data_IF_145434045969
#
_entry.id   IF_145434045969
#
_cell.length_a   1.000
_cell.length_b   1.000
_cell.length_c   1.000
_cell.angle_alpha   90.00
_cell.angle_beta   90.00
_cell.angle_gamma   90.00
#
_symmetry.space_group_name_H-M   'P 1'
#
loop_
_entity.id
_entity.type
_entity.pdbx_description
1 polymer ?
#
# COMPACT_ATOMS: atom_id res chain seq x y z
N UNK A 1 12.61 -18.70 3.70
CA UNK A 1 12.63 -17.30 3.83
C UNK A 1 11.34 -16.97 4.76
N UNK A 2 11.01 -15.51 5.13
CA UNK A 2 10.25 -15.05 5.62
C UNK A 2 9.18 -13.81 5.01
N UNK A 3 8.41 -14.20 4.42
CA UNK A 3 7.15 -12.82 3.92
C UNK A 3 6.60 -12.47 5.26
N UNK A 4 5.93 -11.33 5.80
CA UNK A 4 5.80 -10.36 5.79
C UNK A 4 4.26 -9.85 5.06
N UNK A 5 3.24 -10.23 5.28
CA UNK A 5 2.19 -9.38 4.39
C UNK A 5 1.35 -8.52 5.51
N UNK A 6 1.74 -7.02 4.50
CA UNK A 6 1.18 -6.18 5.63
C UNK A 6 0.07 -5.34 4.28
N UNK A 7 -0.68 -4.45 4.53
CA UNK A 7 -1.34 -3.63 3.84
C UNK A 7 -0.52 -1.92 3.98
N UNK A 8 -0.53 -1.44 2.94
CA UNK A 8 0.66 -0.28 2.67
C UNK A 8 -0.24 0.94 3.94
N UNK A 9 -1.63 0.56 4.03
CA UNK A 9 -2.34 1.65 4.95
C UNK A 9 -1.95 1.32 6.53
N UNK A 10 -1.63 0.28 6.58
CA UNK A 10 -0.88 0.06 8.12
C UNK A 10 0.70 0.83 8.36
N UNK A 11 1.28 1.53 7.52
CA UNK A 11 2.52 1.92 7.12
C UNK A 11 2.17 3.37 7.12
N UNK A 12 1.52 3.54 6.06
CA UNK A 12 0.88 5.21 5.71
C UNK A 12 -0.43 5.60 6.11
N UNK A 13 -1.08 6.09 7.06
CA UNK A 13 -2.13 6.46 7.38
C UNK A 13 -3.08 7.12 6.49
N UNK A 14 -4.19 6.90 5.96
CA UNK A 14 -5.05 7.73 5.24
C UNK A 14 -5.38 8.71 5.75
N UNK A 15 -5.40 9.99 5.38
CA UNK A 15 -6.02 11.08 5.96
C UNK A 15 -7.37 11.73 4.97
N UNK A 16 -8.11 10.99 5.60
CA UNK A 16 -9.90 11.14 4.45
C UNK A 16 -10.11 12.67 4.79
N UNK A 17 -10.07 12.82 5.96
CA UNK A 17 -10.68 14.31 6.23
C UNK A 17 -9.81 15.53 5.63
N UNK A 18 -8.37 15.30 5.44
CA UNK A 18 -7.63 16.80 5.04
C UNK A 18 -8.26 16.35 3.18
N UNK A 19 -8.33 14.86 2.87
CA UNK A 19 -8.98 14.79 1.37
C UNK A 19 -10.25 15.88 1.33
N UNK A 20 -11.21 15.38 2.02
CA UNK A 20 -12.45 16.05 2.47
C UNK A 20 -12.61 17.12 2.31
N UNK A 21 -11.86 17.71 3.41
CA UNK A 21 -11.50 19.27 3.44
C UNK A 21 -10.96 20.22 2.36
N UNK A 22 -9.80 19.47 2.22
CA UNK A 22 -8.99 20.13 0.27
C UNK A 22 -10.39 20.40 -0.42
N UNK A 23 -10.99 19.57 -1.02
CA UNK A 23 -12.10 19.85 -1.91
C UNK A 23 -13.47 20.28 -1.77
N UNK A 24 -13.43 20.42 -0.17
CA UNK A 24 -14.66 21.58 0.11
C UNK A 24 -14.01 22.67 0.10
N UNK A 25 -13.19 23.30 0.58
CA UNK A 25 -12.16 24.78 0.24
C UNK A 25 -12.16 25.14 -1.33
N UNK A 26 -11.69 24.02 -1.67
CA UNK A 26 -11.46 24.31 -3.43
C UNK A 26 -12.79 24.59 -3.81
N UNK A 27 -13.92 23.96 -3.34
CA UNK A 27 -15.53 24.27 -3.98
C UNK A 27 -15.90 25.80 -3.50
N UNK A 28 -15.45 25.81 -2.14
CA UNK A 28 -15.73 27.80 -1.77
C UNK A 28 -15.38 28.42 -2.18
N UNK A 29 -14.00 28.34 -2.49
CA UNK A 29 -13.42 29.21 -3.84
C UNK A 29 -14.13 29.56 -5.43
N UNK A 30 -14.79 28.64 -5.84
CA UNK A 30 -16.00 28.44 -6.94
C UNK A 30 -17.16 29.03 -6.64
N UNK A 31 -17.57 29.60 -5.23
CA UNK A 31 -18.65 30.05 -4.54
C UNK A 31 -19.64 29.03 -4.89
N UNK A 32 -19.40 27.43 -4.80
CA UNK A 32 -20.11 26.33 -4.72
C UNK A 32 -20.67 25.66 -3.37
N UNK A 33 -21.38 25.39 -3.06
CA UNK A 33 -22.31 24.84 -1.76
C UNK A 33 -21.95 22.67 -2.11
N UNK A 34 -21.08 22.83 -1.68
CA UNK A 34 -20.52 21.13 -2.50
C UNK A 34 -19.80 21.04 -1.06
N UNK A 35 -20.18 19.79 0.13
CA UNK A 35 -19.35 19.45 0.95
C UNK A 35 -18.56 18.57 1.11
N UNK A 36 -17.25 18.21 1.30
CA UNK A 36 -16.14 16.97 1.47
C UNK A 36 -16.64 15.60 1.44
N UNK A 37 -17.76 15.69 2.21
CA UNK A 37 -18.31 14.77 2.13
C UNK A 37 -19.21 13.75 1.08
N UNK A 38 -19.86 14.99 0.33
CA UNK A 38 -20.31 14.59 -1.10
C UNK A 38 -19.21 14.40 -2.07
N UNK A 39 -18.41 14.87 -1.97
CA UNK A 39 -17.33 14.90 -2.83
C UNK A 39 -16.53 13.28 -2.65
N UNK A 40 -16.38 12.72 -1.10
CA UNK A 40 -15.95 11.46 -1.25
C UNK A 40 -17.07 9.99 -1.12
N UNK A 41 -18.44 10.75 -0.83
CA UNK A 41 -19.26 9.80 -1.57
C UNK A 41 -19.10 9.54 -3.11
N UNK A 42 -19.30 10.23 -3.71
CA UNK A 42 -18.93 10.58 -5.20
C UNK A 42 -17.45 9.68 -5.60
N UNK A 43 -16.20 9.81 -5.07
CA UNK A 43 -15.12 9.30 -5.43
C UNK A 43 -15.04 7.48 -4.94
N UNK A 44 -15.58 7.28 -3.63
CA UNK A 44 -15.50 6.01 -3.25
C UNK A 44 -16.41 4.88 -4.18
N UNK A 45 -17.22 5.74 -4.56
CA UNK A 45 -18.30 4.78 -5.80
C UNK A 45 -17.57 4.60 -7.03
N UNK A 46 -16.48 5.51 -7.81
CA UNK A 46 -15.65 6.14 -9.06
C UNK A 46 -14.23 5.27 -8.55
N UNK A 47 -14.13 4.75 -7.33
CA UNK A 47 -12.86 4.73 -7.37
C UNK A 47 -12.40 3.26 -7.80
N UNK A 48 -12.67 2.43 -7.75
CA UNK A 48 -12.52 0.63 -8.56
C UNK A 48 -11.94 0.75 -9.59
N UNK A 49 -12.74 1.22 -10.65
CA UNK A 49 -11.40 1.63 -12.18
C UNK A 49 -10.17 2.17 -12.10
N UNK A 50 -10.44 2.94 -11.37
CA UNK A 50 -9.02 3.66 -11.25
C UNK A 50 -7.96 2.95 -9.97
N UNK A 51 -8.49 2.01 -9.33
CA UNK A 51 -7.42 1.09 -8.58
C UNK A 51 -7.12 -0.23 -9.14
N UNK A 52 -7.58 -0.32 -10.14
CA UNK A 52 -7.48 -1.39 -10.93
C UNK A 52 -6.68 -1.00 -12.20
N UNK A 53 -6.34 0.39 -12.13
CA UNK A 53 -5.68 0.69 -13.09
C UNK A 53 -6.57 1.21 -14.21
N UNK A 54 -7.67 0.59 -14.43
CA UNK A 54 -8.80 0.73 -15.95
C UNK A 54 -8.76 2.49 -16.61
N UNK A 55 -8.55 3.24 -15.46
CA UNK A 55 -8.74 4.29 -16.21
C UNK A 55 -7.34 5.20 -15.09
N UNK A 56 -7.05 6.98 -15.78
CA UNK A 56 -5.77 7.75 -15.21
C UNK A 56 -6.88 8.14 -14.57
N UNK A 57 -5.76 8.96 -13.53
CA UNK A 57 -6.26 10.01 -12.31
C UNK A 57 -7.08 11.17 -13.49
N UNK A 58 -5.83 11.35 -14.76
CA UNK A 58 -6.75 12.45 -15.34
C UNK A 58 -7.66 12.36 -15.85
N UNK A 59 -8.36 10.62 -16.58
CA UNK A 59 -9.82 10.65 -16.76
C UNK A 59 -10.95 10.60 -15.36
N UNK A 60 -10.16 10.04 -14.75
CA UNK A 60 -11.08 10.22 -12.96
C UNK A 60 -11.35 11.94 -12.99
N UNK A 61 -10.30 12.87 -12.76
CA UNK A 61 -10.35 14.30 -12.89
C UNK A 61 -11.39 14.69 -13.80
N UNK A 62 -11.47 14.52 -15.12
CA UNK A 62 -12.69 14.36 -16.08
C UNK A 62 -14.09 14.10 -16.01
N UNK A 63 -13.88 13.13 -15.46
CA UNK A 63 -15.45 12.32 -14.84
C UNK A 63 -16.21 13.58 -13.70
N UNK A 64 -15.20 13.96 -12.77
CA UNK A 64 -15.41 14.67 -11.15
C UNK A 64 -16.07 16.17 -12.04
N UNK A 65 -14.91 16.71 -13.32
CA UNK A 65 -15.50 17.68 -13.97
C UNK A 65 -17.04 17.82 -13.95
N UNK A 66 -17.42 16.74 -14.72
CA UNK A 66 -18.39 16.53 -15.56
C UNK A 66 -19.04 16.43 -14.35
N UNK A 67 -19.35 15.71 -13.28
CA UNK A 67 -20.30 15.40 -12.62
C UNK A 67 -20.63 16.20 -11.88
N UNK A 68 -19.47 17.09 -11.24
CA UNK A 68 -19.87 18.65 -10.35
C UNK A 68 -20.20 19.53 -11.18
N UNK A 69 -19.93 19.42 -12.45
CA UNK A 69 -20.51 20.38 -13.54
C UNK A 69 -19.54 21.77 -13.20
N UNK A 70 -17.80 21.31 -12.93
CA UNK A 70 -16.73 22.50 -12.84
C UNK A 70 -15.58 22.39 -13.91
N UNK A 71 -14.72 23.13 -13.14
CA UNK A 71 -13.27 23.22 -14.45
C UNK A 71 -11.66 22.87 -13.24
N UNK A 72 -11.80 22.23 -12.61
CA UNK A 72 -10.99 21.96 -11.62
C UNK A 72 -9.44 21.49 -12.88
N UNK A 73 -7.88 22.34 -12.62
CA UNK A 73 -7.39 21.81 -12.98
C UNK A 73 -6.99 20.24 -12.85
N UNK A 74 -6.20 19.57 -13.79
CA UNK A 74 -5.81 18.37 -13.59
C UNK A 74 -4.81 18.74 -11.95
N UNK A 75 -3.81 19.52 -12.34
CA UNK A 75 -2.81 19.98 -11.28
C UNK A 75 -3.39 20.01 -9.92
N UNK A 76 -4.82 20.59 -10.09
CA UNK A 76 -4.86 21.12 -8.27
C UNK A 76 -5.78 19.74 -8.08
N UNK A 77 -6.77 19.13 -8.79
CA UNK A 77 -7.18 18.12 -8.47
C UNK A 77 -6.28 17.26 -8.39
N UNK A 78 -5.01 16.91 -8.54
CA UNK A 78 -4.00 15.72 -8.37
C UNK A 78 -3.66 15.94 -7.18
N UNK A 79 -3.16 17.88 -6.65
CA UNK A 79 -2.56 18.09 -4.87
C UNK A 79 -3.48 17.85 -4.04
N UNK A 80 -5.30 17.85 -4.68
CA UNK A 80 -5.86 17.52 -3.10
C UNK A 80 -6.24 16.10 -3.09
N UNK A 81 -6.18 15.47 -4.35
CA UNK A 81 -6.38 14.12 -4.28
C UNK A 81 -5.26 13.45 -3.97
N UNK A 82 -3.69 13.61 -3.61
CA UNK A 82 -2.97 13.15 -3.15
C UNK A 82 -2.77 13.65 -2.08
N UNK A 83 -3.55 15.06 -1.61
CA UNK A 83 -2.91 15.11 0.08
C UNK A 83 -3.45 13.81 1.36
N UNK A 84 -4.58 13.13 1.25
CA UNK A 84 -4.73 11.76 1.79
C UNK A 84 -3.35 11.05 2.31
N UNK A 85 -2.58 11.39 1.54
CA UNK A 85 -1.35 10.23 1.17
C UNK A 85 -0.18 11.22 1.54
N UNK A 86 -0.44 12.15 2.31
CA UNK A 86 0.66 13.19 3.02
C UNK A 86 1.36 12.22 4.45
N UNK A 87 2.42 11.82 4.31
CA UNK A 87 3.23 11.15 5.38
C UNK A 87 3.56 11.86 6.58
N UNK A 88 2.74 11.66 7.66
CA UNK A 88 3.21 13.03 8.79
C UNK A 88 4.35 11.84 9.33
N UNK A 89 5.20 12.55 10.42
CA UNK A 89 6.50 11.88 11.08
C UNK A 89 6.33 10.45 11.80
N UNK A 90 4.79 10.52 12.30
CA UNK A 90 4.84 9.06 13.06
C UNK A 90 5.55 8.04 11.81
N UNK A 91 4.62 8.01 10.63
CA UNK A 91 4.29 7.03 9.18
C UNK A 91 5.69 7.02 9.17
N UNK A 92 7.14 8.48 8.95
CA UNK A 92 8.18 8.01 8.79
C UNK A 92 8.99 7.39 9.63
N UNK A 93 9.04 7.48 11.15
CA UNK A 93 9.22 7.04 12.12
C UNK A 93 9.30 5.28 12.04
N UNK A 94 7.93 5.06 11.70
CA UNK A 94 7.40 3.71 11.66
C UNK A 94 8.14 3.29 10.12
N UNK A 95 8.02 3.27 9.21
CA UNK A 95 8.80 3.02 7.70
C UNK A 95 10.45 2.63 8.13
N UNK A 96 10.31 4.17 8.92
CA UNK A 96 12.00 3.76 9.03
C UNK A 96 12.65 2.46 10.31
N UNK A 97 11.80 2.26 11.07
CA UNK A 97 11.75 1.32 11.99
C UNK A 97 11.70 0.22 11.01
N UNK A 98 10.64 -0.02 10.43
CA UNK A 98 11.00 -1.44 9.50
C UNK A 98 12.09 -1.46 8.69
N UNK A 99 12.07 -0.44 8.06
CA UNK A 99 13.44 -0.77 7.14
C UNK A 99 14.91 -1.20 7.79
N UNK A 100 14.95 -0.44 9.11
CA UNK A 100 16.19 -0.92 9.53
C UNK A 100 16.27 -2.15 10.07
N UNK A 101 14.61 -2.40 10.64
CA UNK A 101 14.71 -4.21 11.01
C UNK A 101 15.10 -5.19 10.11
N UNK A 102 14.81 -4.95 8.65
CA UNK A 102 15.15 -5.94 7.66
C UNK A 102 16.44 -5.60 7.12
N UNK A 103 17.14 -4.09 7.30
CA UNK A 103 18.71 -4.00 7.32
C UNK A 103 19.24 -5.40 7.96
N UNK A 104 18.69 -5.51 9.24
CA UNK A 104 19.58 -6.54 9.93
C UNK A 104 19.36 -8.41 9.68
N UNK A 105 18.07 -8.47 9.04
CA UNK A 105 17.34 -9.38 8.42
C UNK A 105 17.53 -9.86 7.23
N UNK A 106 18.42 -10.79 6.37
CA UNK A 106 18.67 -10.94 5.22
C UNK A 106 17.14 -12.20 4.69
N UNK A 107 17.30 -13.01 5.15
CA UNK A 107 16.10 -13.82 4.92
C UNK A 107 14.62 -13.46 5.16
N UNK A 108 14.71 -12.34 5.40
CA UNK A 108 12.84 -11.48 5.83
C UNK A 108 12.63 -10.43 4.50
N UNK A 109 11.69 -10.63 4.09
CA UNK A 109 11.22 -9.27 2.73
C UNK A 109 9.15 -9.41 3.25
N UNK A 110 9.32 -7.97 3.05
CA UNK A 110 7.63 -7.48 3.45
C UNK A 110 7.25 -7.66 2.14
N UNK A 111 5.77 -7.95 1.81
CA UNK A 111 4.83 -7.41 1.03
C UNK A 111 4.00 -6.70 1.58
N UNK A 112 3.77 -5.56 0.78
CA UNK A 112 3.04 -4.12 0.78
C UNK A 112 1.43 -4.57 -0.18
N UNK A 113 0.86 -5.20 -0.03
CA UNK A 113 -0.42 -5.53 -0.45
C UNK A 113 -1.58 -3.91 -0.09
N UNK A 114 -1.99 -3.57 -1.65
CA UNK A 114 -2.63 -2.65 -1.58
C UNK A 114 -3.65 -1.98 -2.74
N UNK A 115 -4.92 -1.87 -2.32
CA UNK A 115 -6.03 -1.25 -3.07
C UNK A 115 -5.80 0.65 -3.69
N UNK A 116 -4.97 0.76 -4.11
CA UNK A 116 -4.22 1.95 -4.54
C UNK A 116 -4.40 2.32 -5.42
N UNK A 117 -3.99 3.50 -6.49
CA UNK A 117 -3.87 4.00 -7.41
C UNK A 117 -2.32 4.66 -8.07
N UNK A 118 -1.29 4.81 -9.41
CA UNK A 118 -0.32 4.81 -9.68
C UNK A 118 -0.49 6.31 -9.26
N UNK A 119 -0.60 7.04 -8.74
CA UNK A 119 -0.63 8.35 -8.32
C UNK A 119 -0.56 8.53 -7.04
N UNK A 120 -1.28 8.06 -5.90
CA UNK A 120 -1.06 7.65 -4.68
C UNK A 120 0.30 6.94 -3.77
N UNK A 121 -0.05 5.89 -5.39
CA UNK A 121 1.58 4.95 -4.83
C UNK A 121 2.70 6.01 -4.61
N UNK A 122 2.87 6.75 -6.06
CA UNK A 122 4.16 7.45 -6.58
C UNK A 122 4.22 8.48 -5.85
N UNK A 123 3.39 9.37 -5.43
CA UNK A 123 3.23 10.27 -4.16
C UNK A 123 4.05 9.92 -2.71
N UNK A 124 3.48 8.80 -2.57
CA UNK A 124 4.03 7.93 -1.21
C UNK A 124 5.30 7.92 -1.02
N UNK A 125 6.18 7.01 -2.31
CA UNK A 125 7.03 6.65 -2.35
C UNK A 125 8.20 7.72 -2.78
N UNK A 126 7.65 8.65 -3.40
CA UNK A 126 8.69 10.47 -3.71
C UNK A 126 8.81 10.47 -2.47
N UNK A 127 8.00 10.47 -0.84
CA UNK A 127 7.84 11.06 0.39
C UNK A 127 9.02 10.37 1.23
N UNK A 128 9.02 9.04 0.59
CA UNK A 128 10.10 7.77 1.30
C UNK A 128 11.19 7.85 0.72
N UNK A 129 11.50 9.00 -0.70
CA UNK A 129 12.96 8.18 -1.43
C UNK A 129 14.10 8.70 -0.37
N UNK A 130 14.12 9.50 0.54
CA UNK A 130 15.29 9.48 1.32
C UNK A 130 15.71 7.76 2.34
N UNK A 131 13.87 7.80 2.84
CA UNK A 131 14.13 6.64 4.20
C UNK A 131 14.59 5.20 2.84
N UNK A 132 13.43 5.19 1.69
CA UNK A 132 13.59 3.90 1.16
C UNK A 132 13.97 4.63 -0.60
N UNK A 133 15.66 4.03 -0.75
CA UNK A 133 16.18 4.78 -1.95
C UNK A 133 15.83 3.65 -3.17
N UNK A 134 15.47 3.78 -4.32
CA UNK A 134 14.84 3.22 -5.57
C UNK A 134 15.50 1.78 -5.16
N UNK A 135 16.63 1.01 -5.06
CA UNK A 135 17.48 -0.03 -4.54
C UNK A 135 16.73 -1.16 -3.42
N UNK A 136 15.86 0.04 -2.51
CA UNK A 136 15.20 -0.84 -1.43
C UNK A 136 14.20 -1.28 -1.57
N UNK A 137 13.25 -0.96 -2.69
CA UNK A 137 11.54 -1.15 -2.88
C UNK A 137 11.41 -1.25 -4.44
N UNK A 138 10.76 -2.06 -4.86
CA UNK A 138 10.32 -2.69 -5.64
C UNK A 138 8.40 -2.78 -5.97
N UNK A 139 8.01 -2.08 -7.28
CA UNK A 139 6.61 -2.68 -7.44
C UNK A 139 6.89 -4.38 -7.87
N UNK A 140 5.63 -5.05 -7.88
CA UNK A 140 5.03 -6.20 -8.50
C UNK A 140 4.40 -5.96 -9.21
N UNK A 141 5.18 -6.21 -10.84
CA UNK A 141 4.12 -5.86 -12.06
C UNK A 141 4.77 -6.96 -12.97
N UNK A 142 4.24 -7.18 -13.92
CA UNK A 142 4.25 -7.87 -15.16
C UNK A 142 5.51 -7.26 -16.44
N UNK A 143 5.83 -5.90 -15.81
CA UNK A 143 6.65 -4.84 -16.70
C UNK A 143 7.67 -4.66 -16.56
N UNK A 144 8.55 -5.29 -15.41
CA UNK A 144 9.93 -5.19 -14.77
C UNK A 144 10.58 -6.60 -14.86
N UNK A 145 11.54 -6.75 -14.87
CA UNK A 145 12.33 -7.83 -14.55
C UNK A 145 12.83 -7.65 -12.92
N UNK A 146 12.34 -8.62 -12.41
CA UNK A 146 12.50 -8.91 -10.77
C UNK A 146 13.82 -9.11 -10.40
N UNK A 147 14.14 -8.06 -9.77
CA UNK A 147 15.26 -8.54 -8.50
C UNK A 147 14.90 -8.99 -7.39
N UNK A 148 15.56 -10.54 -7.51
CA UNK A 148 14.48 -11.24 -5.58
C UNK A 148 15.48 -10.85 -4.72
N UNK A 149 16.40 -9.85 -4.67
CA UNK A 149 16.94 -9.38 -3.44
C UNK A 149 16.29 -8.18 -2.55
N UNK A 150 15.20 -7.55 -3.01
CA UNK A 150 14.67 -6.45 -2.46
C UNK A 150 13.81 -6.49 -1.18
N UNK A 151 13.83 -5.88 -0.51
CA UNK A 151 13.53 -6.10 0.93
C UNK A 151 12.20 -5.78 1.44
N UNK A 152 11.29 -4.48 0.89
CA UNK A 152 10.48 -3.98 1.01
C UNK A 152 10.09 -4.43 -0.88
N UNK A 153 8.71 -4.98 -0.58
CA UNK A 153 7.79 -5.08 -2.12
C UNK A 153 6.54 -4.54 -2.30
N UNK A 154 5.94 -3.73 -2.80
CA UNK A 154 4.32 -3.58 -3.24
C UNK A 154 3.46 -4.17 -4.33
N UNK A 155 2.83 -4.73 -3.35
CA UNK A 155 1.32 -5.58 -4.60
C UNK A 155 0.68 -4.94 -4.36
N UNK A 156 0.44 -3.78 -5.49
CA UNK A 156 -0.55 -3.07 -5.46
C UNK A 156 -1.26 -3.80 -6.48
N UNK A 157 -3.00 -3.24 -6.12
CA UNK A 157 -4.03 -3.46 -7.40
C UNK A 157 -3.93 -2.87 -8.99
N UNK A 158 -3.54 -2.00 -8.82
CA UNK A 158 -3.46 -1.77 -10.62
C UNK A 158 -2.54 -2.62 -11.14
N UNK A 159 -1.24 -3.30 -10.66
CA UNK A 159 -0.61 -4.20 -10.77
C UNK A 159 -1.30 -5.55 -11.33
N UNK A 160 -2.00 -6.04 -10.46
CA UNK A 160 -2.47 -7.59 -10.08
C UNK A 160 -4.30 -7.35 -10.94
N UNK A 161 -4.47 -6.51 -10.96
CA UNK A 161 -6.05 -5.94 -11.85
C UNK A 161 -6.89 -7.17 -10.59
N UNK A 162 -6.36 -7.08 -9.43
CA UNK A 162 -7.79 -7.78 -7.95
C UNK A 162 -8.19 -7.02 -7.04
N UNK A 163 -9.42 -7.27 -6.97
CA UNK A 163 -9.99 -6.41 -6.60
C UNK A 163 -9.94 -6.34 -4.67
N UNK A 164 -10.03 -7.32 -4.56
CA UNK A 164 -9.53 -8.48 -3.63
C UNK A 164 -8.03 -8.64 -2.73
N UNK A 165 -8.22 -8.66 -1.80
CA UNK A 165 -6.56 -8.51 -1.07
C UNK A 165 -6.18 -9.72 -1.00
N UNK A 166 -6.37 -10.96 -0.72
CA UNK A 166 -6.41 -11.70 -1.11
C UNK A 166 -5.86 -12.63 -2.33
N UNK A 167 -6.61 -11.81 -3.40
CA UNK A 167 -6.39 -12.27 -5.23
C UNK A 167 -4.63 -11.88 -4.95
N UNK A 168 -4.81 -10.46 -4.80
CA UNK A 168 -3.70 -9.72 -4.93
C UNK A 168 -2.27 -10.14 -4.19
N UNK A 169 -2.50 -10.72 -3.08
CA UNK A 169 -1.54 -11.62 -2.57
C UNK A 169 -1.24 -12.77 -2.77
N UNK A 170 -1.95 -14.16 -3.71
CA UNK A 170 -1.95 -14.88 -4.74
C UNK A 170 -1.11 -14.70 -5.67
N UNK A 171 -1.30 -13.26 -6.49
CA UNK A 171 -0.64 -12.49 -7.38
C UNK A 171 0.90 -12.51 -6.93
N UNK A 172 1.19 -11.95 -6.18
CA UNK A 172 2.43 -11.55 -4.92
C UNK A 172 3.53 -12.93 -5.03
N UNK A 173 2.60 -13.14 -4.19
CA UNK A 173 3.15 -14.92 -4.20
C UNK A 173 3.37 -15.94 -5.65
N UNK A 174 2.75 -15.66 -6.28
CA UNK A 174 2.99 -16.26 -7.57
C UNK A 174 4.22 -16.02 -8.42
N UNK A 175 4.31 -14.50 -8.47
CA UNK A 175 5.79 -13.51 -8.96
C UNK A 175 6.80 -13.98 -8.14
N UNK A 176 6.66 -13.76 -6.68
CA UNK A 176 8.10 -14.31 -6.26
C UNK A 176 8.48 -15.54 -6.32
N UNK A 177 7.62 -16.49 -6.85
CA UNK A 177 7.82 -18.12 -6.80
C UNK A 177 8.44 -18.68 -5.26
N UNK A 178 7.44 -18.15 -4.35
CA UNK A 178 8.17 -18.87 -3.12
C UNK A 178 7.56 -20.17 -3.19
N UNK A 179 8.88 -20.88 -2.40
CA UNK A 179 8.87 -22.77 -2.26
C UNK A 179 8.23 -22.97 -1.02
N UNK A 180 7.75 -24.11 -0.96
CA UNK A 180 6.92 -24.54 0.03
C UNK A 180 7.42 -24.37 1.47
N UNK A 181 9.09 -24.04 1.42
CA UNK A 181 9.57 -24.33 3.07
C UNK A 181 9.79 -22.40 2.96
N UNK A 182 9.10 -21.76 2.11
CA UNK A 182 8.83 -20.04 3.04
C UNK A 182 8.09 -19.82 3.57
N UNK A 183 8.55 -19.20 4.84
CA UNK A 183 7.52 -18.65 5.89
C UNK A 183 6.12 -17.87 5.05
N UNK A 184 4.93 -17.38 5.19
CA UNK A 184 4.20 -16.60 4.51
C UNK A 184 3.10 -15.95 5.81
N UNK A 185 4.09 -14.76 6.11
CA UNK A 185 3.04 -14.44 7.70
C UNK A 185 2.26 -13.03 7.37
N UNK A 186 0.68 -13.06 7.56
CA UNK A 186 0.11 -11.97 7.26
C UNK A 186 -0.38 -11.67 9.01
N UNK A 187 -0.36 -9.91 8.21
CA UNK A 187 -0.37 -9.16 9.13
C UNK A 187 -1.31 -8.34 9.22
N UNK A 188 -2.43 -9.16 8.19
CA UNK A 188 -3.59 -7.75 7.48
C UNK A 188 -5.02 -8.87 7.70
N UNK A 189 -5.83 -8.09 8.30
CA UNK A 189 -6.71 -8.73 8.90
C UNK A 189 -8.01 -9.46 7.00
N UNK A 190 -7.84 -8.53 6.52
CA UNK A 190 -8.73 -8.94 5.37
C UNK A 190 -7.75 -10.38 4.87
N UNK A 191 -6.64 -10.76 4.93
CA UNK A 191 -6.31 -11.79 4.65
C UNK A 191 -5.78 -13.03 5.49
N UNK A 192 -6.72 -13.48 6.01
CA UNK A 192 -6.33 -14.42 7.14
C UNK A 192 -6.38 -15.81 6.83
N UNK A 193 -6.47 -16.08 5.42
CA UNK A 193 -6.14 -17.58 5.06
C UNK A 193 -5.39 -17.07 3.55
N UNK A 194 -4.50 -18.26 3.40
CA UNK A 194 -3.87 -18.52 1.67
C UNK A 194 -4.20 -19.82 1.24
N UNK A 195 -3.74 -20.15 -0.22
CA UNK A 195 -3.47 -21.50 -0.26
C UNK A 195 -1.77 -21.79 -0.23
N UNK A 196 -0.77 -20.75 0.06
CA UNK A 196 0.37 -21.38 0.31
C UNK A 196 0.35 -22.53 1.81
N UNK A 197 1.14 -23.31 1.77
CA UNK A 197 1.05 -24.32 2.65
C UNK A 197 1.95 -23.90 4.01
N UNK A 198 2.92 -23.18 4.06
CA UNK A 198 3.23 -22.51 5.12
C UNK A 198 2.77 -21.06 5.72
N UNK A 199 1.63 -20.78 5.37
CA UNK A 199 0.87 -19.66 5.41
C UNK A 199 0.61 -19.34 6.59
N UNK A 200 0.31 -18.38 7.51
CA UNK A 200 -0.08 -18.25 8.93
C UNK A 200 -0.69 -16.79 8.87
N UNK A 201 -2.09 -16.53 9.65
CA UNK A 201 -2.58 -15.05 10.12
C UNK A 201 -2.41 -15.21 11.59
N UNK A 202 -1.45 -13.27 12.05
CA UNK A 202 -1.18 -12.96 13.16
C UNK A 202 -1.59 -11.79 13.20
N UNK A 203 -2.33 -11.93 14.59
CA UNK A 203 -3.13 -10.13 14.33
C UNK A 203 -2.25 -9.30 15.09
N UNK A 204 -1.81 -8.27 14.22
CA UNK A 204 -0.54 -7.37 15.09
C UNK A 204 -1.39 -6.86 16.15
N UNK A 205 -2.41 -6.86 16.30
CA UNK A 205 -3.34 -5.77 17.25
C UNK A 205 -3.72 -4.05 16.87
N UNK A 206 -3.73 -3.14 17.63
CA UNK A 206 -4.06 -2.16 17.51
C UNK A 206 -2.93 -1.52 16.76
N UNK A 207 -1.52 -1.47 17.04
CA UNK A 207 -0.13 -0.59 16.87
C UNK A 207 0.59 -1.92 15.99
N UNK A 208 1.42 -2.06 14.99
CA UNK A 208 2.34 -2.72 14.57
C UNK A 208 3.51 -2.80 15.36
N UNK A 209 3.77 -2.46 16.49
CA UNK A 209 4.85 -2.31 17.55
C UNK A 209 5.72 -3.75 17.83
N UNK A 210 4.26 -4.78 17.64
CA UNK A 210 4.73 -6.23 18.36
C UNK A 210 5.34 -6.94 16.82
N UNK A 211 4.84 -6.81 15.87
CA UNK A 211 5.18 -7.41 14.51
C UNK A 211 6.95 -7.63 14.62
N UNK A 212 7.58 -6.82 14.57
CA UNK A 212 8.93 -6.94 14.46
C UNK A 212 9.19 -8.17 15.86
N UNK A 213 9.20 -8.53 16.80
CA UNK A 213 9.36 -9.32 18.03
C UNK A 213 8.82 -10.44 17.70
N UNK A 214 7.58 -10.68 17.06
CA UNK A 214 7.01 -11.87 16.39
C UNK A 214 7.61 -12.57 15.51
N UNK A 215 8.46 -12.00 14.39
CA UNK A 215 8.96 -11.98 13.22
C UNK A 215 10.70 -12.76 13.71
N UNK A 216 11.44 -11.43 14.71
CA UNK A 216 12.07 -12.14 15.24
C UNK A 216 11.79 -14.35 15.87
N UNK A 217 10.96 -13.95 16.44
CA UNK A 217 11.00 -14.82 17.32
C UNK A 217 10.98 -16.13 16.23
N UNK A 218 10.25 -15.94 14.51
CA UNK A 218 10.05 -16.87 13.77
C UNK A 218 11.31 -17.27 12.97
N UNK A 219 12.17 -16.39 13.47
CA UNK A 219 13.69 -16.34 12.39
C UNK A 219 14.52 -17.46 13.10
N UNK A 220 14.45 -17.00 15.09
CA UNK A 220 15.18 -18.02 15.57
C UNK A 220 14.49 -19.39 15.65
N UNK A 221 13.14 -19.72 15.81
CA UNK A 221 12.79 -21.06 15.70
C UNK A 221 13.30 -21.86 14.12
N UNK A 222 13.05 -21.02 13.17
CA UNK A 222 13.55 -21.77 11.56
C UNK A 222 15.13 -22.03 11.95
N UNK A 223 16.02 -21.09 12.77
CA UNK A 223 17.24 -21.62 12.83
C UNK A 223 17.60 -22.70 13.18
N UNK A 224 16.86 -22.93 14.81
CA UNK A 224 16.65 -24.16 15.14
C UNK A 224 16.65 -25.15 14.70
N UNK A 225 15.39 -25.39 13.62
CA UNK A 225 15.09 -26.38 12.84
C UNK A 225 16.06 -26.68 11.67
N UNK A 226 16.66 -26.36 11.55
CA UNK A 226 17.98 -26.58 10.35
C UNK A 226 18.81 -26.77 10.90
N UNK A 227 19.41 -26.54 12.34
CA UNK A 227 20.62 -27.00 12.97
C UNK A 227 20.35 -28.30 13.38
N UNK A 228 19.58 -29.55 13.25
CA UNK A 228 19.30 -30.92 13.66
C UNK A 228 19.61 -31.63 12.72
#
# INVERSE_FOLDING_TARGET
MIIGVFSLGQFVSSKLDVLKLGFENWFKTQHKEVLGEDVWQWMANNLAPLRLGNITVKQFCDQFNQYFDVNISFTEFNKIFNSMCELDKSSLERVTKFKNFLNSHDDVQFVLVSHTNYSHLNYILSQLQAILPVQQSLIISDEQEWLENEKILFAPSMSSKCTEHSDTLKYAVNKLKLEEKDLVVSFLNTIKKSEHPNFTYIDPGKDLEKVMEIIENLVTQKELNYSV
#
